data_IF_903769268918
#
_entry.id   IF_903769268918
#
_cell.length_a   1.000
_cell.length_b   1.000
_cell.length_c   1.000
_cell.angle_alpha   90.00
_cell.angle_beta   90.00
_cell.angle_gamma   90.00
#
_symmetry.space_group_name_H-M   'P 1'
#
loop_
_entity.id
_entity.type
_entity.pdbx_description
1 polymer ?
#
# COMPACT_ATOMS: atom_id res chain seq x y z
N UNK A 1 8.08 29.84 31.74
CA UNK A 1 8.73 29.10 32.97
C UNK A 1 7.74 29.05 34.28
N UNK A 2 7.83 29.69 35.29
CA UNK A 2 6.40 29.67 36.12
C UNK A 2 5.22 28.57 35.99
N UNK A 3 4.75 29.23 34.96
CA UNK A 3 3.71 28.43 34.40
C UNK A 3 3.59 27.18 34.00
N UNK A 4 4.56 26.83 33.17
CA UNK A 4 5.52 25.00 32.94
C UNK A 4 5.29 24.40 33.96
N UNK A 5 5.92 24.83 34.78
CA UNK A 5 6.59 24.27 36.52
C UNK A 5 5.02 23.82 37.75
N UNK A 6 4.12 25.17 37.20
CA UNK A 6 2.70 25.00 38.21
C UNK A 6 1.73 23.92 37.25
N UNK A 7 1.78 23.45 36.17
CA UNK A 7 1.36 22.90 35.12
C UNK A 7 1.81 21.15 35.63
N UNK A 8 3.08 21.13 36.43
CA UNK A 8 3.42 19.78 36.70
C UNK A 8 4.08 18.69 35.16
N UNK A 9 4.51 19.48 34.68
CA UNK A 9 4.52 18.88 33.56
C UNK A 9 6.40 18.91 33.52
N UNK A 10 6.95 17.96 33.48
CA UNK A 10 8.51 17.64 32.89
C UNK A 10 9.32 18.76 31.52
N UNK A 11 10.11 19.32 31.98
CA UNK A 11 11.06 20.37 31.23
C UNK A 11 12.19 19.87 30.80
N UNK A 12 12.11 19.19 29.30
CA UNK A 12 13.37 19.03 28.92
C UNK A 12 14.10 20.76 28.27
N UNK A 13 15.76 21.05 28.84
CA UNK A 13 15.65 22.10 27.74
C UNK A 13 16.68 21.81 26.75
N UNK A 14 17.27 22.14 25.79
CA UNK A 14 17.98 22.06 24.73
C UNK A 14 18.55 23.35 24.74
N UNK A 15 20.16 23.53 25.15
CA UNK A 15 20.80 24.99 25.16
C UNK A 15 22.01 24.94 24.83
N UNK A 16 22.87 26.15 24.60
CA UNK A 16 24.47 25.96 23.87
C UNK A 16 25.33 25.82 25.55
N UNK A 17 24.76 25.72 27.01
CA UNK A 17 25.21 25.83 28.14
C UNK A 17 24.24 25.46 29.41
N UNK A 18 24.98 24.75 30.22
CA UNK A 18 24.24 23.85 31.16
C UNK A 18 24.02 25.55 32.64
N UNK A 19 25.00 26.56 32.22
CA UNK A 19 24.48 27.36 32.89
C UNK A 19 23.71 28.55 32.78
N UNK A 20 22.75 27.84 31.64
CA UNK A 20 21.92 28.78 31.50
C UNK A 20 20.59 29.26 32.20
N UNK A 21 19.82 30.46 32.25
CA UNK A 21 18.44 29.92 32.67
C UNK A 21 17.17 29.44 32.36
N UNK A 22 17.73 28.93 31.17
CA UNK A 22 16.81 27.70 31.12
C UNK A 22 17.00 26.40 31.21
N UNK A 23 18.86 25.99 31.18
CA UNK A 23 19.08 25.10 31.87
C UNK A 23 18.45 24.74 33.06
N UNK A 24 18.82 25.95 34.28
CA UNK A 24 18.55 26.15 35.38
C UNK A 24 16.99 25.43 36.32
N UNK A 25 15.90 25.85 35.07
CA UNK A 25 14.55 25.56 34.93
C UNK A 25 14.27 23.83 35.12
N UNK A 26 15.09 23.36 34.03
CA UNK A 26 14.44 22.60 33.46
C UNK A 26 15.10 20.95 34.21
N UNK A 27 14.33 19.79 33.87
CA UNK A 27 14.09 18.81 34.82
C UNK A 27 15.25 17.83 33.83
N UNK A 28 15.57 18.31 32.43
CA UNK A 28 16.80 17.59 32.01
C UNK A 28 17.43 18.66 30.86
N UNK A 29 18.43 18.19 30.89
CA UNK A 29 19.48 19.36 30.26
C UNK A 29 19.99 18.84 28.50
N UNK A 30 19.84 18.72 27.84
CA UNK A 30 20.18 18.35 26.48
C UNK A 30 21.47 19.52 25.96
N UNK A 31 23.12 19.84 26.34
CA UNK A 31 23.71 20.66 25.70
C UNK A 31 24.38 20.38 24.34
N UNK A 32 24.14 21.57 23.64
CA UNK A 32 24.82 21.73 22.00
C UNK A 32 25.96 22.34 22.03
N UNK A 33 26.43 22.46 23.23
CA UNK A 33 27.59 23.20 23.64
C UNK A 33 27.50 24.92 22.82
N UNK A 34 28.94 25.52 23.14
CA UNK A 34 29.02 27.26 22.71
C UNK A 34 29.70 26.20 20.76
N UNK A 35 28.47 26.26 20.28
CA UNK A 35 28.82 26.69 18.49
C UNK A 35 29.00 28.18 17.71
N UNK A 36 30.09 28.22 17.51
CA UNK A 36 30.17 29.79 16.94
C UNK A 36 29.33 29.76 15.71
N UNK A 37 28.78 31.20 15.60
CA UNK A 37 27.62 30.93 14.54
C UNK A 37 28.33 31.21 13.21
N UNK A 38 27.79 30.72 11.98
CA UNK A 38 28.22 31.16 10.32
C UNK A 38 28.20 32.32 10.02
N UNK A 39 27.37 33.38 11.06
CA UNK A 39 26.73 34.00 10.17
C UNK A 39 28.13 35.03 10.26
N UNK A 40 28.77 36.06 9.17
CA UNK A 40 29.45 36.82 9.14
C UNK A 40 29.89 37.75 10.31
N UNK A 41 28.31 38.24 10.67
CA UNK A 41 28.32 39.22 11.69
C UNK A 41 28.03 38.60 13.21
N UNK A 42 28.09 37.76 13.28
CA UNK A 42 27.62 36.40 14.65
C UNK A 42 26.44 36.92 15.67
N UNK A 43 25.55 37.53 14.68
CA UNK A 43 24.05 37.93 14.88
C UNK A 43 23.23 36.78 15.09
N UNK A 44 23.45 36.08 13.62
CA UNK A 44 21.99 35.55 13.42
C UNK A 44 22.49 33.95 13.38
N UNK A 45 21.42 33.16 14.14
CA UNK A 45 21.46 31.78 14.34
C UNK A 45 21.17 31.13 12.93
N UNK A 46 22.66 30.40 12.95
CA UNK A 46 22.89 29.54 11.60
C UNK A 46 23.55 28.05 12.47
N UNK A 47 24.51 27.87 12.69
CA UNK A 47 25.10 26.48 13.27
C UNK A 47 24.83 26.03 14.47
N UNK A 48 24.18 27.06 15.21
CA UNK A 48 23.48 26.34 16.36
C UNK A 48 21.74 26.14 16.20
N UNK A 49 21.31 26.95 15.01
CA UNK A 49 19.97 26.22 14.55
C UNK A 49 20.38 24.59 13.92
N UNK A 50 21.08 24.40 12.95
CA UNK A 50 21.40 22.98 12.88
C UNK A 50 21.80 22.27 13.84
N UNK A 51 22.57 22.20 14.43
CA UNK A 51 22.42 21.47 16.42
C UNK A 51 21.37 20.99 16.33
N UNK A 52 20.43 22.17 16.96
CA UNK A 52 19.28 21.86 17.44
C UNK A 52 18.52 21.08 16.41
N UNK A 53 18.34 21.22 15.21
CA UNK A 53 17.74 20.24 14.11
C UNK A 53 17.86 18.84 14.01
N UNK A 54 19.56 18.97 14.65
CA UNK A 54 20.39 17.12 14.06
C UNK A 54 19.66 17.01 15.64
N UNK A 55 20.15 17.19 16.69
CA UNK A 55 19.83 16.72 18.08
C UNK A 55 18.25 15.98 18.32
N UNK A 56 17.46 17.41 17.73
CA UNK A 56 15.73 17.13 17.69
C UNK A 56 15.71 15.58 16.75
N UNK A 57 16.10 15.39 15.63
CA UNK A 57 15.69 14.65 14.80
C UNK A 57 16.72 13.14 15.60
N UNK A 58 18.18 13.26 16.04
CA UNK A 58 18.32 12.16 17.10
C UNK A 58 17.15 11.51 17.97
N UNK A 59 16.80 12.92 18.30
CA UNK A 59 15.49 12.31 19.55
C UNK A 59 14.64 11.62 19.10
N UNK A 60 13.80 12.04 17.87
CA UNK A 60 12.99 11.28 16.83
C UNK A 60 13.02 10.07 16.60
N UNK A 61 14.30 9.94 16.28
CA UNK A 61 13.97 8.49 15.68
C UNK A 61 14.75 7.26 17.02
N UNK A 62 15.08 8.06 18.50
CA UNK A 62 15.87 7.18 19.49
C UNK A 62 13.87 7.08 19.85
N UNK A 63 13.09 7.92 19.94
CA UNK A 63 11.45 7.59 20.44
C UNK A 63 10.67 6.42 19.76
N UNK A 64 10.95 6.82 18.33
CA UNK A 64 10.45 5.89 16.98
C UNK A 64 10.89 4.77 16.96
N UNK A 65 12.55 4.29 17.58
CA UNK A 65 12.83 3.17 17.59
C UNK A 65 12.18 2.96 19.14
N UNK A 66 12.57 3.21 20.06
CA UNK A 66 12.07 2.29 21.44
C UNK A 66 10.60 2.27 22.04
N UNK A 67 9.46 2.54 20.40
CA UNK A 67 7.81 2.83 20.21
C UNK A 67 7.88 1.64 19.48
N UNK A 68 8.96 1.01 18.87
CA UNK A 68 8.72 -0.02 18.05
C UNK A 68 7.81 0.32 16.95
N UNK A 69 7.70 1.82 16.13
CA UNK A 69 7.30 2.09 15.31
C UNK A 69 7.60 1.63 14.20
N UNK A 70 6.29 1.18 13.42
CA UNK A 70 6.40 0.63 11.92
C UNK A 70 6.39 1.13 10.75
N UNK A 71 6.16 0.66 9.68
CA UNK A 71 6.25 1.18 8.13
C UNK A 71 4.82 1.78 8.20
N UNK A 72 4.23 0.06 8.58
CA UNK A 72 2.41 0.48 8.28
C UNK A 72 2.26 1.15 9.51
N UNK A 73 2.38 1.93 10.09
CA UNK A 73 1.84 2.62 11.27
C UNK A 73 2.32 4.01 10.64
N UNK A 74 3.56 3.99 9.99
CA UNK A 74 3.66 5.54 8.95
C UNK A 74 2.77 5.67 8.28
N UNK A 75 2.45 4.57 7.53
CA UNK A 75 1.93 4.81 6.34
C UNK A 75 0.23 4.96 6.52
N UNK A 76 -0.49 4.76 7.83
CA UNK A 76 -1.61 5.06 8.30
C UNK A 76 -1.33 6.35 8.61
N UNK A 77 -0.35 7.02 8.96
CA UNK A 77 0.08 8.78 9.59
C UNK A 77 -0.07 9.36 7.97
N UNK A 78 -0.04 9.02 7.04
CA UNK A 78 0.85 9.31 5.35
C UNK A 78 0.19 8.64 4.13
N UNK A 79 -0.74 8.22 4.52
CA UNK A 79 -1.76 7.56 3.06
C UNK A 79 -1.54 7.79 2.10
N UNK A 80 -0.76 9.30 1.40
CA UNK A 80 -0.75 10.24 0.43
C UNK A 80 0.54 10.24 -0.31
N UNK A 81 1.35 9.90 0.73
CA UNK A 81 2.60 10.24 0.98
C UNK A 81 3.42 8.58 -0.17
N UNK A 82 4.50 9.21 -1.10
CA UNK A 82 4.78 8.13 -1.67
C UNK A 82 5.23 6.71 -0.93
N UNK A 83 5.56 7.41 0.22
CA UNK A 83 5.98 5.39 1.46
C UNK A 83 4.78 5.03 1.51
N UNK A 84 3.31 5.79 2.34
CA UNK A 84 2.19 5.37 2.05
C UNK A 84 1.66 4.32 0.88
N UNK A 85 2.11 4.85 -0.28
CA UNK A 85 1.51 4.18 -1.92
C UNK A 85 2.07 3.04 -1.94
N UNK A 86 3.32 2.97 -1.30
CA UNK A 86 4.19 1.38 -1.25
C UNK A 86 4.04 0.45 -0.65
N UNK A 87 3.06 0.83 0.88
CA UNK A 87 2.71 -0.36 1.93
C UNK A 87 1.52 -0.77 1.27
N UNK A 88 0.81 0.26 0.42
CA UNK A 88 -0.44 -0.01 0.11
C UNK A 88 -0.58 -1.70 0.04
N UNK A 89 -1.40 -2.71 0.96
CA UNK A 89 -2.10 -3.91 0.47
C UNK A 89 -2.52 -4.07 -0.64
N UNK A 90 -2.62 -5.23 -1.21
CA UNK A 90 -3.80 -5.63 -2.13
C UNK A 90 -5.72 -5.68 -1.80
N UNK A 91 -5.51 -6.04 -0.65
CA UNK A 91 -7.13 -5.79 -0.25
C UNK A 91 -7.33 -4.24 0.00
N UNK A 92 -6.84 -3.35 -0.08
CA UNK A 92 -6.68 -1.80 0.22
C UNK A 92 -7.27 -1.63 -1.51
N UNK A 93 -7.14 -2.30 -2.27
CA UNK A 93 -6.79 -1.87 -4.11
C UNK A 93 -7.74 -2.78 -4.57
N UNK A 94 -7.89 -3.79 -4.38
CA UNK A 94 -9.08 -5.03 -5.07
C UNK A 94 -10.05 -4.53 -5.05
N UNK A 95 -11.20 -5.43 -5.88
CA UNK A 95 -12.32 -5.43 -5.95
C UNK A 95 -12.88 -6.45 -5.54
N UNK A 96 -13.95 -6.40 -5.27
CA UNK A 96 -14.52 -7.34 -4.24
C UNK A 96 -16.27 -7.47 -4.83
N UNK A 97 -16.69 -8.78 -4.17
CA UNK A 97 -18.33 -9.18 -3.98
C UNK A 97 -18.79 -8.79 -5.81
N UNK A 98 -19.55 -7.96 -6.16
CA UNK A 98 -20.00 -8.06 -7.25
C UNK A 98 -18.61 -7.82 -8.77
N UNK A 99 -17.97 -6.64 -7.95
CA UNK A 99 -16.53 -6.31 -8.58
C UNK A 99 -15.63 -7.61 -8.81
N UNK A 100 -15.95 -8.63 -8.39
CA UNK A 100 -14.93 -9.80 -8.49
C UNK A 100 -15.80 -10.86 -8.75
N UNK A 101 -16.12 -11.35 -10.32
CA UNK A 101 -16.76 -11.93 -10.52
C UNK A 101 -16.27 -13.70 -10.88
N UNK A 102 -17.53 -14.33 -10.18
CA UNK A 102 -16.85 -15.43 -9.87
C UNK A 102 -17.79 -16.85 -10.23
N UNK A 103 -17.56 -17.35 -11.51
CA UNK A 103 -17.69 -18.69 -11.85
C UNK A 103 -17.54 -20.31 -11.82
N UNK A 104 -18.34 -21.21 -11.87
CA UNK A 104 -18.26 -22.31 -11.77
C UNK A 104 -17.80 -22.72 -13.31
N UNK A 105 -16.30 -23.32 -13.09
CA UNK A 105 -16.07 -24.25 -14.25
C UNK A 105 -16.61 -24.81 -15.60
N UNK A 106 -18.15 -25.37 -14.62
CA UNK A 106 -18.63 -25.68 -16.07
C UNK A 106 -19.67 -24.89 -16.11
N UNK A 107 -19.96 -23.38 -15.83
CA UNK A 107 -20.70 -22.60 -16.17
C UNK A 107 -20.24 -22.48 -17.87
N UNK A 108 -21.40 -22.02 -18.37
CA UNK A 108 -21.63 -21.55 -20.04
C UNK A 108 -21.01 -20.31 -20.70
N UNK A 109 -20.11 -20.30 -21.35
CA UNK A 109 -19.44 -18.89 -22.13
C UNK A 109 -20.25 -17.74 -22.04
N UNK A 110 -21.50 -18.22 -22.23
CA UNK A 110 -22.82 -17.13 -22.72
C UNK A 110 -22.94 -16.75 -21.01
N UNK A 111 -22.95 -17.21 -20.17
CA UNK A 111 -23.38 -16.51 -19.00
C UNK A 111 -21.58 -16.29 -18.05
N UNK A 112 -20.58 -16.47 -18.41
CA UNK A 112 -19.48 -16.28 -17.60
C UNK A 112 -19.47 -14.46 -18.40
N UNK A 113 -19.52 -14.62 -19.54
CA UNK A 113 -19.48 -13.24 -20.60
C UNK A 113 -20.24 -12.20 -20.43
N UNK A 114 -21.87 -12.79 -19.67
CA UNK A 114 -22.65 -11.99 -18.49
C UNK A 114 -22.39 -11.35 -17.25
N UNK A 115 -21.66 -12.03 -16.94
CA UNK A 115 -20.98 -12.11 -15.61
C UNK A 115 -20.13 -10.87 -15.94
N UNK A 116 -19.27 -11.05 -16.25
CA UNK A 116 -18.36 -10.09 -16.76
C UNK A 116 -18.51 -8.84 -17.18
N UNK A 117 -19.96 -8.68 -17.68
CA UNK A 117 -20.33 -7.50 -18.20
C UNK A 117 -20.91 -6.36 -17.51
N UNK A 118 -20.74 -7.46 -15.74
CA UNK A 118 -22.01 -6.50 -14.95
C UNK A 118 -21.07 -5.09 -14.33
N UNK A 119 -21.63 -4.56 -12.93
CA UNK A 119 -21.24 -3.80 -12.22
C UNK A 119 -19.74 -4.03 -12.21
N UNK A 120 -19.15 -2.69 -12.68
CA UNK A 120 -17.77 -2.01 -12.40
C UNK A 120 -17.09 -2.76 -13.35
N UNK A 121 -17.26 -3.34 -14.77
CA UNK A 121 -16.89 -3.86 -15.57
C UNK A 121 -15.28 -4.38 -15.49
N UNK A 122 -15.26 -5.82 -14.65
CA UNK A 122 -14.33 -6.35 -14.23
C UNK A 122 -13.41 -6.95 -15.38
N UNK A 123 -13.79 -7.16 -16.31
CA UNK A 123 -13.27 -7.75 -17.55
C UNK A 123 -12.27 -9.06 -17.58
N UNK A 124 -12.37 -9.79 -16.27
CA UNK A 124 -12.62 -10.77 -16.17
C UNK A 124 -13.39 -11.59 -14.87
N UNK A 125 -13.35 -12.93 -15.09
CA UNK A 125 -13.91 -14.17 -14.33
C UNK A 125 -12.95 -14.88 -13.65
N UNK A 126 -12.74 -14.94 -11.87
CA UNK A 126 -12.38 -16.32 -12.02
C UNK A 126 -13.22 -17.64 -12.04
N UNK A 127 -12.42 -18.60 -12.40
CA UNK A 127 -13.08 -19.77 -12.53
C UNK A 127 -12.64 -20.89 -11.51
N UNK A 128 -13.45 -21.41 -10.65
CA UNK A 128 -13.67 -22.25 -9.53
C UNK A 128 -13.98 -23.66 -9.49
N UNK A 129 -13.33 -24.72 -9.46
CA UNK A 129 -13.96 -26.36 -8.75
C UNK A 129 -14.98 -26.25 -7.82
N UNK A 130 -15.20 -27.74 -7.92
CA UNK A 130 -16.45 -27.42 -6.34
C UNK A 130 -16.00 -27.13 -5.15
N UNK A 131 -14.72 -27.10 -4.93
CA UNK A 131 -14.30 -26.67 -3.78
C UNK A 131 -14.45 -25.18 -3.49
N UNK A 132 -14.47 -24.38 -4.52
CA UNK A 132 -14.66 -22.75 -4.65
C UNK A 132 -13.38 -22.35 -4.87
N UNK A 133 -12.11 -23.62 -5.25
CA UNK A 133 -10.76 -22.96 -5.53
C UNK A 133 -10.85 -22.79 -7.12
N UNK A 134 -9.81 -21.71 -7.17
CA UNK A 134 -9.17 -21.09 -8.55
C UNK A 134 -9.08 -22.23 -9.19
N UNK A 135 -9.27 -22.54 -10.55
CA UNK A 135 -8.64 -23.31 -11.39
C UNK A 135 -8.30 -22.84 -12.91
N UNK A 136 -9.04 -21.41 -12.99
CA UNK A 136 -8.47 -20.72 -14.07
C UNK A 136 -9.28 -19.38 -13.93
N UNK A 137 -9.09 -18.21 -15.37
CA UNK A 137 -9.21 -17.53 -15.34
C UNK A 137 -10.00 -17.31 -17.00
N UNK A 138 -11.03 -16.51 -17.02
CA UNK A 138 -11.29 -15.37 -18.46
C UNK A 138 -11.73 -14.56 -18.42
N UNK A 139 -10.95 -13.64 -19.35
CA UNK A 139 -10.70 -12.13 -19.59
C UNK A 139 -11.59 -11.77 -20.80
N UNK A 140 -11.70 -10.90 -21.42
CA UNK A 140 -12.20 -9.87 -22.21
C UNK A 140 -11.02 -10.08 -23.75
N UNK A 141 -10.01 -10.83 -22.84
CA UNK A 141 -8.79 -11.05 -24.11
C UNK A 141 -9.37 -12.22 -24.64
N UNK A 142 -9.67 -12.93 -24.00
CA UNK A 142 -10.05 -14.57 -24.00
C UNK A 142 -11.35 -14.61 -24.96
N UNK A 143 -12.18 -14.20 -24.59
CA UNK A 143 -13.74 -13.81 -25.57
C UNK A 143 -13.83 -13.28 -26.73
N UNK A 144 -12.37 -12.03 -27.16
CA UNK A 144 -12.06 -11.62 -27.94
C UNK A 144 -11.47 -12.57 -29.04
N UNK A 145 -10.80 -12.83 -28.47
CA UNK A 145 -10.00 -14.10 -29.78
C UNK A 145 -11.13 -15.28 -30.14
N UNK A 146 -11.69 -15.95 -29.49
CA UNK A 146 -12.76 -16.66 -29.72
C UNK A 146 -13.80 -16.19 -30.21
N UNK A 147 -14.11 -14.83 -29.96
CA UNK A 147 -15.13 -14.49 -31.22
C UNK A 147 -14.58 -14.30 -32.66
N UNK A 148 -13.10 -14.26 -32.85
CA UNK A 148 -12.18 -13.98 -34.06
C UNK A 148 -12.70 -15.59 -34.42
N UNK A 149 -13.01 -16.41 -34.29
CA UNK A 149 -13.06 -18.02 -34.74
C UNK A 149 -14.77 -18.06 -35.88
N UNK A 150 -14.20 -18.68 -36.64
CA UNK A 150 -15.23 -18.72 -37.10
C UNK A 150 -16.08 -19.27 -36.23
N UNK A 151 -18.25 -20.25 -35.86
CA UNK A 151 -18.51 -20.91 -35.44
C UNK A 151 -18.02 -21.18 -33.75
N UNK A 152 -18.61 -20.00 -32.91
CA UNK A 152 -18.06 -20.14 -31.63
C UNK A 152 -19.48 -20.63 -30.77
N UNK A 153 -19.65 -21.52 -30.26
CA UNK A 153 -19.99 -22.28 -29.25
C UNK A 153 -20.61 -21.74 -27.98
N UNK A 154 -21.03 -20.71 -27.85
CA UNK A 154 -21.07 -20.48 -26.34
C UNK A 154 -21.90 -20.71 -25.28
N UNK A 155 -22.62 -22.34 -25.66
CA UNK A 155 -23.33 -23.27 -24.58
C UNK A 155 -21.75 -23.91 -24.47
N UNK A 156 -20.62 -23.75 -24.93
CA UNK A 156 -19.52 -24.78 -24.34
C UNK A 156 -19.12 -24.25 -22.87
N UNK A 157 -18.75 -25.20 -21.94
CA UNK A 157 -18.37 -25.12 -20.42
C UNK A 157 -17.28 -23.85 -20.67
N UNK A 158 -16.95 -23.20 -19.84
CA UNK A 158 -15.55 -21.96 -19.80
C UNK A 158 -14.57 -22.46 -19.36
N UNK A 159 -14.63 -23.90 -18.63
CA UNK A 159 -13.51 -24.67 -18.43
C UNK A 159 -12.46 -25.11 -20.08
N UNK A 160 -13.58 -24.94 -21.01
CA UNK A 160 -12.16 -25.47 -22.49
C UNK A 160 -11.73 -24.78 -22.98
N UNK A 161 -11.76 -23.36 -22.31
CA UNK A 161 -11.64 -22.23 -22.91
C UNK A 161 -10.58 -21.18 -22.04
N UNK A 162 -11.27 -21.52 -20.61
CA UNK A 162 -9.83 -20.53 -19.81
C UNK A 162 -8.77 -20.97 -19.85
N UNK A 163 -8.15 -19.59 -19.57
CA UNK A 163 -6.45 -19.20 -19.05
C UNK A 163 -6.57 -20.80 -17.79
N UNK A 164 -5.92 -21.69 -17.84
CA UNK A 164 -5.14 -22.57 -16.90
C UNK A 164 -4.11 -22.00 -15.97
N UNK A 165 -4.34 -22.20 -14.70
CA UNK A 165 -3.03 -21.88 -13.45
C UNK A 165 -2.99 -20.30 -13.45
N UNK A 166 -3.74 -19.41 -13.23
CA UNK A 166 -3.42 -18.06 -13.77
C UNK A 166 -2.49 -17.81 -12.47
N UNK A 167 -1.82 -16.84 -12.85
CA UNK A 167 -1.09 -15.81 -11.74
C UNK A 167 -2.26 -15.29 -10.81
N UNK A 168 -1.32 -15.29 -9.63
CA UNK A 168 -2.36 -15.39 -8.42
C UNK A 168 -1.53 -14.31 -7.26
N UNK A 169 -2.51 -13.36 -6.61
CA UNK A 169 -1.49 -13.09 -5.35
C UNK A 169 -2.37 -13.10 -4.07
N UNK A 170 -2.19 -13.02 -2.77
CA UNK A 170 -2.33 -13.20 -1.67
C UNK A 170 -3.34 -11.33 -1.07
N UNK A 171 -4.31 -11.24 -0.52
CA UNK A 171 -5.08 -10.00 0.01
C UNK A 171 -3.79 -8.86 1.27
N UNK A 172 -2.74 -10.00 1.42
CA UNK A 172 -1.53 -9.32 2.24
C UNK A 172 -0.53 -9.17 1.68
N UNK A 173 -0.43 -9.48 0.75
CA UNK A 173 0.93 -8.82 -0.60
C UNK A 173 1.11 -7.57 -0.79
N UNK A 174 1.82 -6.98 -1.00
CA UNK A 174 1.46 -5.47 -1.15
C UNK A 174 1.40 -5.44 -2.85
N UNK A 175 0.52 -4.21 -2.83
CA UNK A 175 -0.05 -3.46 -4.12
C UNK A 175 1.18 -3.34 -5.62
N UNK A 176 2.51 -2.94 -4.99
CA UNK A 176 3.53 -2.96 -6.07
C UNK A 176 4.37 -4.18 -6.33
N UNK A 177 3.75 -5.35 -5.37
CA UNK A 177 4.35 -6.50 -5.67
C UNK A 177 2.92 -6.82 -7.44
N UNK A 178 2.17 -6.63 -6.77
CA UNK A 178 0.86 -6.97 -7.75
C UNK A 178 0.77 -6.94 -9.06
N UNK A 179 1.86 -5.03 -8.82
CA UNK A 179 2.50 -4.10 -9.95
C UNK A 179 3.49 -4.83 -11.27
N UNK A 180 4.17 -5.57 -10.40
CA UNK A 180 5.37 -6.36 -11.08
C UNK A 180 4.67 -7.68 -11.78
N UNK A 181 3.86 -7.99 -10.97
CA UNK A 181 2.92 -9.44 -11.36
C UNK A 181 2.76 -9.11 -12.94
N UNK A 182 1.65 -8.09 -13.09
CA UNK A 182 0.98 -7.76 -14.36
C UNK A 182 1.86 -6.99 -15.23
N UNK A 183 3.01 -6.61 -14.64
CA UNK A 183 3.84 -6.09 -15.87
C UNK A 183 4.65 -7.33 -16.59
N UNK A 184 5.20 -8.23 -16.20
CA UNK A 184 5.91 -9.18 -15.85
C UNK A 184 5.43 -9.90 -16.75
N UNK A 185 3.84 -10.43 -16.35
CA UNK A 185 2.99 -11.26 -17.05
C UNK A 185 2.69 -11.33 -18.14
N UNK A 186 2.52 -9.21 -18.39
CA UNK A 186 1.30 -8.89 -19.48
C UNK A 186 0.42 -8.91 -19.38
N UNK A 187 -0.23 -9.55 -18.14
CA UNK A 187 -1.31 -9.23 -17.61
C UNK A 187 -2.24 -8.15 -17.39
N UNK A 188 -3.66 -7.89 -17.53
CA UNK A 188 -4.28 -6.57 -17.16
C UNK A 188 -5.17 -7.15 -16.01
N UNK A 189 -5.50 -8.24 -15.47
CA UNK A 189 -6.08 -8.81 -14.22
C UNK A 189 -5.03 -9.86 -13.50
N UNK A 190 -5.37 -9.86 -12.13
CA UNK A 190 -5.09 -10.76 -11.69
C UNK A 190 -5.96 -11.21 -10.41
N UNK A 191 -6.23 -12.46 -10.18
CA UNK A 191 -6.68 -13.00 -9.08
C UNK A 191 -6.00 -13.11 -7.77
N UNK A 192 -7.29 -12.31 -6.90
CA UNK A 192 -6.67 -12.51 -5.39
C UNK A 192 -7.03 -13.61 -4.65
N UNK A 193 -6.45 -14.42 -3.90
CA UNK A 193 -6.71 -16.22 -3.48
C UNK A 193 -6.41 -15.80 -2.25
N UNK A 194 -7.46 -16.93 -1.32
CA UNK A 194 -6.74 -16.87 -0.09
C UNK A 194 -5.87 -17.70 0.39
N UNK A 195 -5.53 -18.11 1.52
CA UNK A 195 -4.74 -19.39 1.80
C UNK A 195 -4.87 -20.71 1.45
N UNK A 196 -6.42 -20.61 1.12
CA UNK A 196 -7.29 -22.32 0.63
C UNK A 196 -7.21 -21.91 -0.51
N UNK A 197 -6.73 -20.76 -1.41
CA UNK A 197 -6.55 -20.72 -2.97
C UNK A 197 -8.44 -20.67 -3.86
N UNK A 198 -9.07 -20.06 -2.51
CA UNK A 198 -10.14 -19.42 -3.59
C UNK A 198 -10.05 -17.66 -3.53
N UNK A 199 -10.73 -17.45 -4.90
CA UNK A 199 -10.76 -15.84 -4.99
C UNK A 199 -11.56 -15.44 -4.11
N UNK A 200 -11.22 -14.07 -3.61
CA UNK A 200 -11.29 -12.77 -2.64
C UNK A 200 -11.37 -11.61 -3.30
N UNK A 201 -10.42 -11.58 -4.31
CA UNK A 201 -10.64 -10.25 -5.16
C UNK A 201 -10.80 -10.57 -6.25
N UNK A 202 -10.21 -9.44 -7.17
CA UNK A 202 -10.18 -9.40 -8.78
C UNK A 202 -9.05 -7.94 -8.76
N UNK A 203 -8.17 -8.08 -8.52
CA UNK A 203 -7.20 -6.82 -9.23
C UNK A 203 -6.55 -6.21 -10.50
N UNK A 204 -7.14 -5.20 -11.00
CA UNK A 204 -6.88 -4.73 -12.62
C UNK A 204 -5.82 -3.70 -12.61
N UNK A 205 -5.05 -3.63 -13.70
CA UNK A 205 -4.08 -2.56 -13.86
C UNK A 205 -4.60 -1.49 -13.49
N UNK A 206 -6.30 -0.93 -14.20
CA UNK A 206 -6.35 0.06 -13.70
C UNK A 206 -6.93 0.67 -12.35
N UNK A 207 -6.83 -0.50 -11.21
CA UNK A 207 -6.93 -0.16 -10.27
C UNK A 207 -5.83 0.60 -9.09
N UNK A 208 -4.77 -0.42 -9.88
CA UNK A 208 -3.28 0.21 -9.14
C UNK A 208 -2.85 1.62 -9.81
N UNK A 209 -3.23 2.18 -11.31
CA UNK A 209 -3.31 3.29 -11.92
C UNK A 209 -4.12 4.43 -10.79
N UNK A 210 -5.39 4.06 -11.18
CA UNK A 210 -5.99 5.01 -9.71
C UNK A 210 -5.73 4.82 -8.64
N UNK A 211 -4.63 3.92 -7.87
CA UNK A 211 -4.21 4.37 -6.13
C UNK A 211 -2.69 4.81 -7.06
N UNK A 212 -2.65 5.18 -8.43
CA UNK A 212 -1.13 5.87 -8.54
C UNK A 212 0.33 4.90 -8.17
N UNK A 213 0.01 3.66 -8.56
CA UNK A 213 1.01 3.25 -7.62
C UNK A 213 1.83 2.88 -9.21
N UNK A 214 1.62 2.86 -10.30
CA UNK A 214 1.93 2.74 -11.68
C UNK A 214 2.11 4.03 -12.46
N UNK A 215 3.25 4.49 -12.17
CA UNK A 215 3.10 5.65 -13.18
C UNK A 215 4.43 6.05 -13.68
#
# INVERSE_FOLDING_TARGET
MPALKRMGAPIIAVTGGQKSSLAAAADVVLEIGPVPEACPLGLAPTTSTVALLALGDALAMTVLHRRGFSPEQFAELHPAGALGKRLLRVREVMRTGAANPTVSKDTSLRETAAVMSTVGRPGAASVVDAAGKLVGIFTDGDLRRLVQQDDVDFTRSVSAVMGRNPRTIGPDDLAVTAAEILHEGQIDQLPVVDSEGRPVGLLDVQDLLSARLLG
#
